data_IF_293081637133
#
_entry.id   IF_293081637133
#
_cell.length_a   1.000
_cell.length_b   1.000
_cell.length_c   1.000
_cell.angle_alpha   90.00
_cell.angle_beta   90.00
_cell.angle_gamma   90.00
#
_symmetry.space_group_name_H-M   'P 1'
#
loop_
_entity.id
_entity.type
_entity.pdbx_description
1 polymer ?
#
# COMPACT_ATOMS: atom_id res chain seq x y z
N UNK A 1 8.37 -12.34 3.14
CA UNK A 1 7.35 -11.21 3.37
C UNK A 1 7.26 -10.48 2.10
N UNK A 2 7.79 -10.09 1.03
CA UNK A 2 7.25 -10.22 -0.12
C UNK A 2 6.44 -10.02 -1.18
N UNK A 3 6.66 -11.90 -0.97
CA UNK A 3 5.65 -12.22 -1.79
C UNK A 3 3.85 -11.96 -0.89
N UNK A 4 4.36 -11.81 0.29
CA UNK A 4 2.70 -11.56 0.92
C UNK A 4 2.60 -10.12 0.85
N UNK A 5 3.09 -9.01 0.57
CA UNK A 5 2.87 -8.12 0.84
C UNK A 5 2.23 -7.93 -0.85
N UNK A 6 3.09 -8.29 -1.60
CA UNK A 6 2.68 -8.52 -3.25
C UNK A 6 1.00 -9.13 -3.52
N UNK A 7 0.48 -10.06 -2.67
CA UNK A 7 -0.24 -10.77 -2.71
C UNK A 7 -1.65 -9.91 -2.28
N UNK A 8 -1.35 -9.50 -1.06
CA UNK A 8 -2.38 -8.51 -0.38
C UNK A 8 -2.59 -7.27 -1.09
N UNK A 9 -1.85 -6.40 -2.08
CA UNK A 9 -1.52 -5.15 -2.55
C UNK A 9 -1.52 -5.67 -4.02
N UNK A 10 -1.95 -6.80 -4.15
CA UNK A 10 -1.73 -6.97 -5.59
C UNK A 10 -2.93 -6.23 -6.92
N UNK A 11 -4.10 -5.60 -6.05
CA UNK A 11 -5.14 -5.05 -7.22
C UNK A 11 -4.50 -3.47 -6.91
N UNK A 12 -3.63 -2.84 -6.07
CA UNK A 12 -3.19 -1.91 -6.01
C UNK A 12 -1.54 -1.97 -6.93
N UNK A 13 -0.89 -2.91 -6.92
CA UNK A 13 0.31 -2.69 -7.47
C UNK A 13 0.11 -2.46 -8.96
N UNK A 14 0.86 -1.52 -9.60
CA UNK A 14 1.29 -1.21 -11.04
C UNK A 14 -0.41 0.02 -11.12
N UNK A 15 -0.77 0.16 -10.46
CA UNK A 15 -1.91 1.64 -10.50
C UNK A 15 -1.42 2.88 -9.70
N UNK A 16 -0.90 2.35 -8.38
CA UNK A 16 -1.30 3.43 -7.29
C UNK A 16 0.17 3.14 -6.82
N UNK A 17 0.69 1.90 -6.75
CA UNK A 17 0.84 1.71 -5.15
C UNK A 17 2.60 0.44 -6.00
N UNK A 18 3.76 0.83 -5.54
CA UNK A 18 4.53 -0.25 -5.72
C UNK A 18 5.54 -0.42 -4.42
N UNK A 19 5.82 -2.18 -4.27
CA UNK A 19 6.33 -2.75 -2.98
C UNK A 19 7.65 -2.84 -3.19
N UNK A 20 9.01 -1.98 -2.28
CA UNK A 20 10.14 -2.34 -2.43
C UNK A 20 10.57 -2.93 -1.32
N UNK A 21 10.62 -4.43 -1.33
CA UNK A 21 11.56 -4.65 -0.19
C UNK A 21 10.59 -4.53 1.37
N UNK A 22 10.46 -4.08 1.57
CA UNK A 22 9.73 -3.55 3.07
C UNK A 22 8.91 -2.73 3.27
N UNK A 23 9.51 -1.49 2.16
CA UNK A 23 8.52 -0.29 1.73
C UNK A 23 7.74 -0.60 0.62
N UNK A 24 6.21 -0.04 1.35
CA UNK A 24 5.28 0.80 -0.04
C UNK A 24 5.44 1.75 -0.48
N UNK A 25 5.54 2.37 -1.87
CA UNK A 25 5.58 3.56 -2.41
C UNK A 25 4.33 3.71 -3.06
N UNK A 26 3.50 4.43 -2.47
CA UNK A 26 2.78 5.15 -3.16
C UNK A 26 2.67 6.66 -4.17
N UNK A 27 2.08 6.78 -4.89
CA UNK A 27 1.80 7.94 -5.97
C UNK A 27 0.66 8.05 -6.40
N UNK A 28 0.40 9.62 -6.38
CA UNK A 28 -0.62 10.12 -7.26
C UNK A 28 -0.54 11.01 -7.80
N UNK A 29 -2.04 12.16 -8.71
CA UNK A 29 -1.24 13.27 -9.26
C UNK A 29 -1.79 14.34 -8.12
N UNK A 30 -2.69 14.34 -7.29
CA UNK A 30 -3.04 15.20 -6.42
C UNK A 30 -3.33 14.76 -4.94
N UNK A 31 -3.60 15.35 -3.98
CA UNK A 31 -2.98 15.15 -2.69
C UNK A 31 -4.10 14.72 -2.32
N UNK A 32 -5.22 15.06 -2.25
CA UNK A 32 -6.78 14.24 -2.01
C UNK A 32 -6.87 12.75 -2.58
N UNK A 33 -6.57 12.55 -3.58
CA UNK A 33 -6.56 11.17 -4.28
C UNK A 33 -5.56 10.12 -3.52
N UNK A 34 -4.44 10.92 -3.51
CA UNK A 34 -3.18 10.31 -2.35
C UNK A 34 -3.74 10.05 -1.13
N UNK A 35 -4.59 10.88 -0.26
CA UNK A 35 -5.17 10.47 1.18
C UNK A 35 -6.79 9.05 0.78
N UNK A 36 -6.99 9.15 -0.37
CA UNK A 36 -7.55 8.22 -0.28
C UNK A 36 -6.63 6.47 -1.18
N UNK A 37 -5.80 6.93 -1.61
CA UNK A 37 -4.77 5.51 -2.11
C UNK A 37 -4.19 5.16 -0.58
N UNK A 38 -3.46 6.24 -0.28
CA UNK A 38 -3.33 5.33 1.08
C UNK A 38 -4.17 4.60 2.24
N UNK A 39 -5.29 5.18 2.38
CA UNK A 39 -6.55 4.42 3.30
C UNK A 39 -7.23 3.03 2.71
N UNK A 40 -6.75 2.77 1.02
CA UNK A 40 -6.91 1.74 0.71
C UNK A 40 -5.97 1.06 0.79
N UNK A 41 -5.05 1.28 0.98
CA UNK A 41 -3.37 0.19 0.87
C UNK A 41 -3.72 0.14 2.96
N UNK A 42 -3.56 1.11 3.47
CA UNK A 42 -3.98 0.54 5.23
C UNK A 42 -5.63 0.02 5.90
N UNK A 43 -6.41 0.15 5.07
CA UNK A 43 -7.29 -0.92 4.62
C UNK A 43 -7.11 -2.47 4.42
N UNK A 44 -6.20 -2.75 3.67
CA UNK A 44 -5.79 -4.03 3.16
C UNK A 44 -4.81 -4.68 3.68
N UNK A 45 -4.09 -4.02 4.29
CA UNK A 45 -3.18 -3.96 5.41
C UNK A 45 -3.61 -4.91 6.50
N UNK A 46 -4.48 -3.66 7.05
CA UNK A 46 -5.86 -4.43 8.45
C UNK A 46 -6.10 -5.04 8.27
N UNK A 47 -6.81 -5.50 7.12
CA UNK A 47 -7.47 -7.17 6.68
C UNK A 47 -6.66 -7.82 6.74
N UNK A 48 -5.34 -7.90 6.61
CA UNK A 48 -4.32 -9.11 6.97
C UNK A 48 -3.55 -8.88 8.44
N UNK A 49 -4.21 -8.26 9.14
CA UNK A 49 -3.44 -8.21 10.46
C UNK A 49 -1.67 -7.48 9.98
N UNK A 50 -1.73 -6.76 9.56
CA UNK A 50 -0.40 -5.95 8.85
C UNK A 50 -0.38 -4.34 9.16
N UNK A 51 0.30 -3.91 10.08
CA UNK A 51 0.65 -2.65 10.25
C UNK A 51 1.78 -1.96 9.94
N UNK A 52 1.96 -0.69 9.49
CA UNK A 52 3.00 -0.02 9.49
C UNK A 52 3.51 0.38 10.28
N UNK A 53 4.90 0.40 10.63
CA UNK A 53 5.46 1.33 11.55
C UNK A 53 6.08 2.57 11.04
N UNK A 54 5.40 3.71 11.70
CA UNK A 54 5.65 4.92 11.54
C UNK A 54 6.73 5.15 12.46
N UNK A 55 8.16 5.45 11.46
CA UNK A 55 9.63 5.56 11.89
C UNK A 55 9.12 7.12 12.38
#
# INVERSE_FOLDING_TARGET
>A
FQFFLNDVLREYLDIFAIVYIDDILIYSDNENEHVQHVKKILAALRKHHLYCKLT
#
